data_IF_650129740539
#
_entry.id   IF_650129740539
#
_cell.length_a   1.000
_cell.length_b   1.000
_cell.length_c   1.000
_cell.angle_alpha   90.00
_cell.angle_beta   90.00
_cell.angle_gamma   90.00
#
_symmetry.space_group_name_H-M   'P 1'
#
loop_
_entity.id
_entity.type
_entity.pdbx_description
1 polymer ?
#
# COMPACT_ATOMS: atom_id res chain seq x y z
N UNK A 1 8.98 3.96 -3.15
CA UNK A 1 7.82 4.16 -3.38
C UNK A 1 7.01 2.49 -4.32
N UNK A 2 5.88 2.07 -3.96
CA UNK A 2 5.67 0.60 -4.17
C UNK A 2 4.32 0.75 -4.34
N UNK A 3 3.36 0.32 -5.71
CA UNK A 3 2.25 0.57 -5.71
C UNK A 3 1.91 -1.18 -6.39
N UNK A 4 0.83 -2.04 -5.16
CA UNK A 4 0.45 -3.23 -5.76
C UNK A 4 -0.87 -2.70 -6.38
N UNK A 5 -1.33 -3.00 -7.92
CA UNK A 5 -2.59 -2.85 -8.23
C UNK A 5 -3.23 -4.42 -8.39
N UNK A 6 -4.41 -4.88 -7.37
CA UNK A 6 -4.99 -6.02 -6.78
C UNK A 6 -6.87 -6.18 -7.04
N UNK A 7 -7.03 -7.16 -7.60
CA UNK A 7 -8.21 -7.48 -7.85
C UNK A 7 -8.55 -8.54 -6.41
N UNK A 8 -7.51 -9.50 -6.28
CA UNK A 8 -7.52 -10.68 -5.40
C UNK A 8 -7.33 -10.33 -4.33
N UNK A 9 -8.15 -11.39 -2.90
CA UNK A 9 -7.84 -10.75 -1.45
C UNK A 9 -6.77 -10.80 -0.94
N UNK A 10 -6.44 -10.21 -0.11
CA UNK A 10 -4.95 -10.05 0.56
C UNK A 10 -4.30 -11.30 1.23
N UNK A 11 -5.65 -12.53 1.33
CA UNK A 11 -5.16 -13.49 1.73
C UNK A 11 -4.52 -14.61 1.20
N UNK A 12 -4.74 -14.61 -0.74
CA UNK A 12 -4.35 -14.78 -1.45
C UNK A 12 -2.69 -15.01 -1.42
N UNK A 13 -2.03 -14.00 -0.56
CA UNK A 13 -0.40 -13.57 -0.88
C UNK A 13 0.05 -14.63 0.36
N UNK A 14 1.43 -15.39 -0.31
CA UNK A 14 2.11 -16.87 0.56
C UNK A 14 3.50 -15.57 1.31
N UNK A 15 3.18 -14.31 1.51
CA UNK A 15 3.56 -13.40 2.25
C UNK A 15 2.90 -12.31 2.64
N UNK A 16 2.84 -11.64 3.43
CA UNK A 16 2.52 -10.34 4.31
C UNK A 16 2.72 -9.37 3.44
N UNK A 17 2.63 -8.30 2.27
CA UNK A 17 3.17 -7.01 2.04
C UNK A 17 3.50 -5.59 2.94
N UNK A 18 3.13 -6.00 4.41
CA UNK A 18 3.47 -5.37 5.48
C UNK A 18 4.34 -5.33 5.77
N UNK A 19 4.78 -6.90 5.74
CA UNK A 19 6.16 -7.77 6.61
C UNK A 19 7.34 -7.49 5.37
N UNK A 20 6.98 -7.81 4.46
CA UNK A 20 7.69 -7.58 3.12
C UNK A 20 8.37 -6.14 2.86
N UNK A 21 7.42 -5.52 3.46
CA UNK A 21 7.82 -4.09 3.11
C UNK A 21 9.01 -3.67 4.53
N UNK A 22 8.67 -3.99 5.41
CA UNK A 22 9.52 -3.97 6.64
C UNK A 22 10.92 -4.17 6.95
N UNK A 23 10.38 -5.30 5.87
CA UNK A 23 12.21 -6.53 5.57
C UNK A 23 13.16 -5.70 4.55
N UNK A 24 11.97 -4.94 3.70
CA UNK A 24 12.83 -4.40 2.63
C UNK A 24 13.27 -2.93 2.75
N UNK A 25 12.67 -2.36 3.75
CA UNK A 25 13.05 -1.32 4.79
C UNK A 25 14.55 -1.49 5.52
N UNK A 26 14.55 -2.56 6.26
CA UNK A 26 15.47 -2.72 7.29
C UNK A 26 16.72 -3.39 5.80
N UNK A 27 16.40 -4.07 4.94
CA UNK A 27 18.28 -4.57 4.14
C UNK A 27 18.93 -3.38 3.17
N UNK A 28 17.35 -2.72 3.03
CA UNK A 28 17.54 -1.50 2.03
C UNK A 28 17.91 -0.02 2.63
N UNK A 29 17.86 0.06 3.60
CA UNK A 29 18.18 1.56 4.76
C UNK A 29 16.91 3.04 3.98
N UNK A 30 16.58 2.20 3.33
CA UNK A 30 15.70 2.97 2.78
C UNK A 30 13.99 3.43 2.92
N UNK A 31 13.50 5.01 3.09
CA UNK A 31 11.93 5.10 2.99
C UNK A 31 11.03 4.66 2.51
N UNK A 32 10.97 3.49 2.21
CA UNK A 32 10.11 2.59 1.34
C UNK A 32 8.45 3.09 1.66
N UNK A 33 7.99 2.76 0.52
CA UNK A 33 6.09 3.13 1.60
C UNK A 33 5.39 2.53 0.49
N UNK A 34 4.02 2.03 0.66
CA UNK A 34 3.59 1.20 0.14
C UNK A 34 2.08 1.41 -0.24
N UNK A 35 1.78 1.17 -1.35
CA UNK A 35 0.03 1.94 -1.72
C UNK A 35 -0.57 0.24 -2.02
N UNK A 36 -2.02 -0.28 -1.53
CA UNK A 36 -2.60 -1.17 -1.84
C UNK A 36 -3.84 -0.64 -2.87
N UNK A 37 -3.73 -0.97 -4.30
CA UNK A 37 -4.83 -0.19 -4.64
C UNK A 37 -5.40 -1.82 -5.58
N UNK A 38 -7.19 -1.12 -4.93
CA UNK A 38 -8.18 -2.81 -5.15
C UNK A 38 -8.67 -2.46 -6.29
N UNK A 39 -8.91 -3.04 -7.49
CA UNK A 39 -9.50 -2.88 -8.39
C UNK A 39 -10.86 -3.40 -8.58
N UNK A 40 -11.19 -4.10 -7.41
CA UNK A 40 -12.74 -4.70 -7.21
C UNK A 40 -13.23 -3.83 -5.50
N UNK A 41 -14.57 -4.21 -5.35
CA UNK A 41 -15.38 -3.65 -4.06
C UNK A 41 -15.17 -4.57 -3.32
N UNK A 42 -14.05 -5.26 -2.91
CA UNK A 42 -14.07 -7.01 -1.86
C UNK A 42 -13.88 -6.59 -0.84
N UNK A 43 -13.73 -4.96 -0.49
CA UNK A 43 -14.02 -4.88 1.40
C UNK A 43 -12.14 -4.90 2.07
N UNK A 44 -11.70 -5.53 0.76
CA UNK A 44 -10.21 -5.73 1.34
C UNK A 44 -9.10 -4.71 1.40
N UNK A 45 -8.47 -4.27 2.91
CA UNK A 45 -7.82 -3.16 3.40
C UNK A 45 -6.86 -3.60 4.23
N UNK A 46 -5.40 -2.96 3.79
CA UNK A 46 -4.21 -3.58 4.64
C UNK A 46 -4.60 -3.42 5.73
N UNK A 47 -4.34 -4.32 6.87
CA UNK A 47 -5.08 -4.15 8.27
C UNK A 47 -4.37 -3.27 8.59
N UNK A 48 -5.00 -3.11 9.68
CA UNK A 48 -5.24 -1.62 10.70
C UNK A 48 -3.84 -1.64 11.14
N UNK A 49 -2.94 -0.83 10.74
CA UNK A 49 -1.50 -0.39 10.97
C UNK A 49 -1.10 0.85 11.56
N UNK A 50 -0.01 0.73 12.80
CA UNK A 50 0.39 2.35 12.78
C UNK A 50 1.60 2.85 11.70
N UNK A 51 1.88 1.96 11.01
CA UNK A 51 2.65 1.56 9.85
C UNK A 51 2.09 3.07 9.07
N UNK A 52 2.78 4.46 8.94
CA UNK A 52 1.92 5.42 8.19
C UNK A 52 2.77 5.75 6.57
N UNK A 53 4.08 4.45 6.22
CA UNK A 53 4.07 4.46 4.97
C UNK A 53 2.81 4.01 4.10
N UNK A 54 1.57 2.77 4.56
CA UNK A 54 1.25 1.73 3.98
C UNK A 54 -0.08 3.17 3.94
N UNK A 55 -1.15 2.69 2.91
CA UNK A 55 -2.27 2.99 2.34
C UNK A 55 -2.98 2.49 1.47
N UNK A 56 -3.82 2.21 1.88
CA UNK A 56 -5.30 1.35 0.75
C UNK A 56 -6.17 2.29 -0.13
N UNK A 57 -6.10 2.24 -1.52
CA UNK A 57 -7.17 3.34 -2.10
C UNK A 57 -7.94 2.17 -3.02
N UNK A 58 -8.96 2.75 -3.23
CA UNK A 58 -9.54 2.21 -4.50
C UNK A 58 -9.04 2.27 -6.15
N UNK A 59 -8.95 1.27 -6.83
CA UNK A 59 -8.80 2.15 -8.17
C UNK A 59 -9.59 2.56 -8.85
N UNK A 60 -9.36 2.93 -10.17
CA UNK A 60 -10.31 3.91 -11.13
C UNK A 60 -10.59 5.14 -10.69
N UNK A 61 -10.04 5.87 -9.15
CA UNK A 61 -10.73 7.21 -8.66
C UNK A 61 -9.84 8.37 -9.01
N UNK A 62 -10.40 9.11 -9.90
CA UNK A 62 -9.63 10.38 -10.17
C UNK A 62 -8.62 10.77 -9.40
N UNK A 63 -9.08 10.62 -8.29
CA UNK A 63 -8.07 11.28 -6.62
C UNK A 63 -7.08 10.81 -6.38
N UNK A 64 -7.11 9.47 -6.80
CA UNK A 64 -6.03 8.47 -6.61
C UNK A 64 -4.71 8.90 -6.35
N UNK A 65 -4.25 9.73 -7.76
CA UNK A 65 -2.75 10.02 -8.06
C UNK A 65 -2.57 11.11 -6.79
N UNK A 66 -3.82 12.32 -6.40
CA UNK A 66 -3.56 13.56 -5.34
C UNK A 66 -3.18 12.87 -4.11
N UNK A 67 -3.71 11.62 -3.58
CA UNK A 67 -3.44 10.85 -2.22
C UNK A 67 -2.33 10.26 -2.69
N UNK A 68 -1.59 9.14 -3.74
CA UNK A 68 -0.39 8.75 -3.71
C UNK A 68 0.61 9.84 -3.82
N UNK A 69 0.68 11.05 -4.37
CA UNK A 69 1.13 11.88 -4.25
C UNK A 69 1.34 12.29 -2.90
N UNK A 70 1.01 12.70 -2.20
CA UNK A 70 0.99 13.41 -1.04
C UNK A 70 1.32 11.88 0.19
N UNK A 71 1.02 11.13 -0.14
CA UNK A 71 1.96 9.71 0.95
C UNK A 71 3.25 9.71 0.52
N UNK A 72 3.33 10.05 -0.95
CA UNK A 72 5.12 9.44 -1.30
C UNK A 72 5.33 10.95 -0.87
N UNK A 73 5.11 12.48 -0.85
CA UNK A 73 5.64 13.66 -0.07
C UNK A 73 5.85 13.57 1.28
N UNK A 74 5.00 12.73 2.07
CA UNK A 74 4.74 12.77 3.58
C UNK A 74 3.72 14.11 3.72
N UNK A 75 2.95 14.36 3.31
CA UNK A 75 1.92 15.61 3.36
C UNK A 75 0.84 14.91 3.91
N UNK A 76 0.81 13.26 4.12
CA UNK A 76 -0.76 12.79 4.80
C UNK A 76 0.04 11.26 5.81
#
# INVERSE_FOLDING_TARGET
MFIILTNNPLWTFTASPVESLKKHRLASGADCKLVMCGLSSIGHTIADTEDRGLLSICGFDLGAFNVIRNLALNLI
#
